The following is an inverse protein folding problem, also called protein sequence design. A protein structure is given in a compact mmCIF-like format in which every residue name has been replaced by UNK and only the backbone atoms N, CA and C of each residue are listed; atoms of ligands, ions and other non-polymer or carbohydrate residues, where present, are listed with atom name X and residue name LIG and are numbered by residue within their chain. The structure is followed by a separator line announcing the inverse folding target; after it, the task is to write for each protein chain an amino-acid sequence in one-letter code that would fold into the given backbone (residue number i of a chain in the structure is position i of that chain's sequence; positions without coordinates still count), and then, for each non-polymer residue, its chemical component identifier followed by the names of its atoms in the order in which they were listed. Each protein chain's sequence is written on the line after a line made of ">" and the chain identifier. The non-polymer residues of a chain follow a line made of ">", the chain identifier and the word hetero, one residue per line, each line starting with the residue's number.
data_IF_250419131806
#
_entry.id   IF_250419131806
#
_cell.length_a   1.000
_cell.length_b   1.000
_cell.length_c   1.000
_cell.angle_alpha   90.00
_cell.angle_beta   90.00
_cell.angle_gamma   90.00
#
_symmetry.space_group_name_H-M   'P 1'
#
loop_
_entity.id
_entity.type
_entity.pdbx_description
1 polymer ?
#
# COMPACT_ATOMS: atom_id res chain seq x y z
N UNK A 1 1.06 -2.12 -21.41
CA UNK A 1 1.46 -0.67 -21.01
C UNK A 1 0.65 -1.16 -19.32
N UNK A 2 0.77 -0.40 -18.05
CA UNK A 2 0.14 0.02 -17.20
C UNK A 2 -1.01 1.02 -17.13
N UNK A 3 -2.12 0.82 -16.50
CA UNK A 3 -3.41 1.34 -16.68
C UNK A 3 -3.01 2.80 -15.56
N UNK A 4 -2.25 3.42 -15.31
CA UNK A 4 -1.21 4.27 -14.39
C UNK A 4 -0.12 4.66 -14.60
N UNK A 5 0.50 5.73 -14.80
CA UNK A 5 2.03 5.95 -14.52
C UNK A 5 2.52 5.42 -13.47
N UNK A 6 3.96 5.26 -13.37
CA UNK A 6 3.89 4.93 -12.31
C UNK A 6 4.34 6.05 -11.09
N UNK A 7 3.28 6.01 -10.15
CA UNK A 7 3.85 7.05 -8.99
C UNK A 7 4.87 7.63 -8.59
N UNK A 8 5.11 8.65 -8.24
CA UNK A 8 6.77 8.93 -8.01
C UNK A 8 6.25 10.36 -7.04
N UNK A 9 6.02 10.66 -6.15
CA UNK A 9 5.88 11.56 -5.17
C UNK A 9 7.25 11.68 -4.17
N UNK A 10 7.50 12.84 -4.19
CA UNK A 10 9.00 13.35 -3.56
C UNK A 10 8.86 14.21 -2.50
N UNK A 11 9.22 14.13 -1.63
CA UNK A 11 9.45 15.27 -0.37
C UNK A 11 8.12 15.48 0.27
N UNK A 12 7.61 16.92 0.11
CA UNK A 12 6.51 16.94 0.49
C UNK A 12 5.26 16.71 -0.19
N UNK A 13 5.50 16.37 -1.86
CA UNK A 13 4.77 15.32 -2.76
C UNK A 13 4.10 14.59 -1.94
N UNK A 14 4.73 13.56 -0.98
CA UNK A 14 4.63 12.08 -0.53
C UNK A 14 3.54 12.55 0.35
N UNK A 15 2.84 13.65 1.06
CA UNK A 15 1.88 13.90 1.83
C UNK A 15 0.04 13.87 0.83
N UNK A 16 0.54 13.47 -0.53
CA UNK A 16 -0.69 13.65 -1.61
C UNK A 16 -0.43 12.58 -1.73
N UNK A 17 -1.66 11.81 -2.27
CA UNK A 17 -1.87 10.25 -3.64
C UNK A 17 -1.93 10.99 -5.05
N UNK A 18 -1.25 10.22 -5.39
CA UNK A 18 -1.61 9.85 -7.14
C UNK A 18 -0.38 10.92 -8.06
N UNK A 19 0.33 10.92 -7.33
CA UNK A 19 1.20 12.26 -7.94
C UNK A 19 2.45 11.53 -8.59
N UNK A 20 2.74 11.63 -9.78
CA UNK A 20 3.59 11.32 -10.90
C UNK A 20 4.96 11.89 -10.57
N UNK A 21 5.82 11.56 -11.55
CA UNK A 21 7.50 12.45 -11.55
C UNK A 21 7.30 13.56 -11.87
N UNK A 22 7.53 14.52 -11.31
CA UNK A 22 8.17 16.01 -11.46
C UNK A 22 9.70 16.57 -11.96
N UNK A 23 10.18 17.56 -12.61
CA UNK A 23 11.42 18.00 -12.59
C UNK A 23 12.05 18.18 -11.08
N UNK A 24 11.50 17.75 -10.05
CA UNK A 24 12.45 18.57 -8.69
C UNK A 24 13.52 17.66 -8.72
N UNK A 25 14.38 18.11 -7.72
CA UNK A 25 15.65 17.41 -7.13
C UNK A 25 15.51 16.66 -6.16
N UNK A 26 15.92 15.21 -6.18
CA UNK A 26 15.49 14.16 -4.26
C UNK A 26 16.34 15.04 -3.40
N UNK A 27 16.38 15.17 -2.57
CA UNK A 27 16.29 16.27 -1.30
C UNK A 27 17.08 15.14 -0.22
N UNK A 28 18.39 15.24 0.11
CA UNK A 28 18.39 14.07 1.36
C UNK A 28 17.56 14.65 2.58
N UNK A 29 17.21 13.46 3.05
CA UNK A 29 16.14 13.26 4.29
C UNK A 29 14.92 13.22 4.18
N UNK A 30 14.59 13.53 2.74
CA UNK A 30 12.92 13.31 2.25
C UNK A 30 12.61 12.24 1.74
N UNK A 31 11.26 11.39 2.14
CA UNK A 31 10.83 10.63 1.54
C UNK A 31 10.42 10.40 -0.17
N UNK A 32 10.61 9.52 -0.85
CA UNK A 32 10.23 9.29 -1.87
C UNK A 32 9.14 8.04 -1.94
N UNK A 33 8.11 8.36 -2.13
CA UNK A 33 7.04 7.28 -2.76
C UNK A 33 7.06 6.41 -4.12
N UNK A 34 7.63 4.98 -4.29
CA UNK A 34 7.46 4.85 -5.89
C UNK A 34 6.22 3.42 -5.63
N UNK A 35 5.35 4.01 -6.77
CA UNK A 35 4.05 3.13 -6.57
C UNK A 35 4.21 2.59 -8.17
N UNK A 36 4.53 1.04 -8.73
CA UNK A 36 3.94 0.91 -9.75
C UNK A 36 3.54 -0.12 -9.77
N UNK A 37 2.81 -0.54 -11.31
CA UNK A 37 2.34 -2.33 -11.57
C UNK A 37 2.53 -2.76 -12.06
N UNK A 38 3.32 -4.09 -11.93
CA UNK A 38 3.75 -5.36 -12.94
C UNK A 38 2.17 -5.59 -13.84
N UNK A 39 2.44 -5.53 -15.04
CA UNK A 39 0.95 -5.80 -15.89
C UNK A 39 1.32 -7.01 -16.64
N UNK A 40 0.69 -8.14 -16.93
CA UNK A 40 0.60 -9.06 -17.78
C UNK A 40 -1.16 -9.41 -18.29
N UNK A 41 -0.99 -9.00 -19.76
CA UNK A 41 -2.89 -9.38 -20.02
C UNK A 41 -3.58 -8.33 -20.02
N UNK A 42 -3.50 -7.60 -19.18
CA UNK A 42 -3.77 -6.56 -18.59
C UNK A 42 -4.48 -6.65 -17.03
N UNK A 43 -3.83 -8.03 -16.88
CA UNK A 43 -3.94 -7.68 -15.11
C UNK A 43 -2.70 -7.48 -14.32
N UNK A 44 -3.39 -6.63 -13.31
CA UNK A 44 -2.28 -5.58 -12.28
C UNK A 44 -2.08 -6.17 -11.63
N UNK A 45 -0.83 -6.09 -10.96
CA UNK A 45 -0.25 -6.19 -9.52
C UNK A 45 0.78 -5.11 -9.04
N UNK A 46 0.31 -3.90 -8.54
CA UNK A 46 0.59 -2.99 -8.14
C UNK A 46 1.43 -3.40 -6.86
N UNK A 47 2.34 -2.48 -6.26
CA UNK A 47 2.86 -2.34 -5.14
C UNK A 47 3.86 -0.66 -5.12
N UNK A 48 4.06 -1.08 -3.67
CA UNK A 48 4.61 0.36 -3.25
C UNK A 48 5.64 0.89 -2.23
N UNK A 49 6.72 1.49 -2.52
CA UNK A 49 7.90 1.36 -1.61
C UNK A 49 8.43 2.61 -1.46
N UNK A 50 8.31 3.36 -0.21
CA UNK A 50 9.16 4.18 0.18
C UNK A 50 10.92 3.90 0.25
N UNK A 51 11.69 4.67 -0.35
CA UNK A 51 12.74 5.17 -0.39
C UNK A 51 13.47 6.67 0.40
N UNK A 52 14.21 6.72 0.75
CA UNK A 52 15.06 8.18 1.77
C UNK A 52 16.66 8.23 0.99
N UNK A 53 16.77 9.09 0.42
CA UNK A 53 17.95 9.58 -0.24
C UNK A 53 18.92 10.14 1.32
N UNK A 54 19.90 9.14 1.58
CA UNK A 54 20.82 9.90 2.93
C UNK A 54 20.11 9.34 4.29
N UNK A 55 20.61 10.26 5.35
CA UNK A 55 20.20 9.55 6.81
C UNK A 55 18.76 10.14 6.91
N UNK A 56 17.82 8.88 7.47
CA UNK A 56 16.60 9.11 8.06
C UNK A 56 16.67 9.84 9.27
N UNK A 57 15.69 10.42 9.73
CA UNK A 57 15.06 10.77 10.87
C UNK A 57 14.67 9.91 11.63
N UNK A 58 14.69 9.85 13.06
CA UNK A 58 13.92 8.19 13.82
C UNK A 58 12.16 8.26 13.25
N UNK A 59 11.82 9.54 13.19
CA UNK A 59 10.29 9.73 13.47
C UNK A 59 9.98 9.12 11.82
N UNK A 60 10.70 9.15 10.91
CA UNK A 60 10.31 8.42 9.45
C UNK A 60 10.55 7.05 10.00
N UNK A 61 11.34 6.42 10.70
CA UNK A 61 11.94 4.67 10.47
C UNK A 61 10.60 4.77 11.38
N UNK A 62 10.59 4.83 12.73
CA UNK A 62 9.35 4.43 13.67
C UNK A 62 7.93 4.65 12.95
N UNK A 63 7.50 5.34 11.84
CA UNK A 63 6.41 5.20 11.24
C UNK A 63 6.07 4.67 10.34
N UNK A 64 7.68 3.89 9.36
CA UNK A 64 7.82 3.32 8.29
C UNK A 64 7.55 1.88 9.20
N UNK A 65 7.82 1.32 10.35
CA UNK A 65 7.84 0.40 11.02
C UNK A 65 6.41 0.08 11.16
N UNK A 66 5.93 1.06 11.94
CA UNK A 66 4.17 1.45 12.59
C UNK A 66 3.70 1.11 11.10
N UNK A 67 3.76 1.49 10.04
CA UNK A 67 2.78 1.30 8.85
C UNK A 67 3.16 -0.25 8.23
N UNK A 68 4.60 -0.96 8.29
CA UNK A 68 4.61 -2.28 7.50
C UNK A 68 3.92 -3.06 9.11
N UNK A 69 3.57 -2.75 10.63
CA UNK A 69 3.45 -3.15 11.42
C UNK A 69 1.42 -3.60 10.69
N UNK A 70 0.82 -2.76 10.71
CA UNK A 70 0.01 -2.45 10.39
C UNK A 70 -0.29 -3.24 9.02
N UNK A 71 0.55 -3.31 7.95
CA UNK A 71 -0.18 -4.22 7.05
C UNK A 71 0.20 -5.28 6.97
N UNK A 72 1.33 -5.35 7.82
CA UNK A 72 1.47 -7.04 8.19
C UNK A 72 0.01 -7.74 9.02
N UNK A 73 -0.71 -6.98 9.67
CA UNK A 73 -1.66 -7.12 10.46
C UNK A 73 -2.88 -7.63 9.71
N UNK A 74 -3.17 -7.00 8.56
CA UNK A 74 -4.22 -7.13 7.55
C UNK A 74 -3.93 -8.38 6.89
N UNK A 75 -2.53 -8.32 5.86
CA UNK A 75 -2.25 -9.46 5.61
C UNK A 75 -2.66 -11.11 6.29
N UNK A 76 -1.97 -10.95 7.69
CA UNK A 76 -2.02 -12.30 8.60
C UNK A 76 -3.90 -12.61 8.29
N UNK A 77 -4.58 -11.45 8.64
CA UNK A 77 -6.17 -11.83 8.73
C UNK A 77 -6.57 -12.25 7.28
N UNK A 78 -5.78 -12.21 5.89
CA UNK A 78 -6.46 -12.36 4.29
C UNK A 78 -6.24 -14.22 4.56
N UNK A 79 -7.30 -14.69 4.65
CA UNK A 79 -7.57 -15.92 4.04
C UNK A 79 -9.29 -16.20 3.42
N UNK A 80 -9.57 -16.94 3.24
CA UNK A 80 -10.60 -17.46 2.90
C UNK A 80 -11.49 -17.46 3.94
N UNK A 81 -12.97 -16.90 3.51
CA UNK A 81 -13.68 -17.19 4.57
C UNK A 81 -14.30 -15.68 5.93
N UNK A 82 -12.84 -15.03 5.97
CA UNK A 82 -12.58 -13.67 6.60
C UNK A 82 -13.20 -12.70 5.48
N UNK A 83 -13.96 -11.60 5.98
CA UNK A 83 -14.38 -10.71 4.95
C UNK A 83 -13.54 -9.28 5.15
N UNK A 84 -13.78 -8.86 3.95
CA UNK A 84 -12.33 -7.67 4.04
C UNK A 84 -12.91 -6.36 5.05
N UNK A 85 -13.73 -6.43 6.13
CA UNK A 85 -14.08 -5.59 7.33
C UNK A 85 -13.06 -6.32 8.23
N UNK A 86 -12.93 -7.79 7.99
CA UNK A 86 -11.95 -8.29 9.26
C UNK A 86 -10.11 -7.79 9.25
N UNK A 87 -9.82 -8.06 7.40
CA UNK A 87 -8.86 -7.70 7.59
C UNK A 87 -8.58 -6.04 7.70
N UNK A 88 -9.61 -5.60 7.10
CA UNK A 88 -9.93 -3.49 8.26
C UNK A 88 -9.64 -3.66 9.42
N UNK A 89 -10.38 -3.97 10.05
CA UNK A 89 -10.35 -4.33 11.59
C UNK A 89 -8.97 -4.15 12.23
N UNK A 90 -8.19 -5.43 11.63
CA UNK A 90 -6.55 -5.75 11.84
C UNK A 90 -5.91 -4.71 11.79
N UNK A 91 -5.70 -4.34 10.76
CA UNK A 91 -4.91 -3.04 10.39
C UNK A 91 -5.03 -1.90 11.20
N UNK A 92 -6.44 -1.47 10.98
CA UNK A 92 -6.79 -0.14 12.19
C UNK A 92 -6.78 -0.72 13.87
N UNK A 93 -6.60 -1.58 14.17
CA UNK A 93 -6.21 -1.91 15.34
C UNK A 93 -4.93 -1.83 16.14
N UNK A 94 -3.91 -1.72 14.77
CA UNK A 94 -2.42 -1.47 15.13
C UNK A 94 -1.77 0.18 14.96
N UNK A 95 -3.04 0.56 13.96
CA UNK A 95 -3.24 2.31 13.94
C UNK A 95 -3.70 3.42 15.42
N UNK A 96 -4.35 2.11 15.65
CA UNK A 96 -5.50 2.59 16.91
C UNK A 96 -4.46 2.35 18.08
N UNK A 97 -3.53 1.38 18.42
CA UNK A 97 -2.53 1.55 19.60
C UNK A 97 -1.46 2.55 18.87
N UNK A 98 -1.30 3.05 18.03
CA UNK A 98 0.05 3.75 18.21
C UNK A 98 -0.98 5.66 17.63
N UNK A 99 -1.74 5.44 18.03
CA UNK A 99 -2.87 6.88 17.91
C UNK A 99 -2.80 7.80 16.21
N UNK A 100 -2.36 6.97 14.99
CA UNK A 100 -2.78 6.90 14.03
C UNK A 100 -3.82 7.46 13.65
N UNK A 101 -4.40 8.12 13.22
CA UNK A 101 -5.47 8.31 11.73
C UNK A 101 -5.44 8.44 10.62
N UNK A 102 -6.48 7.06 9.83
CA UNK A 102 -6.47 6.88 8.64
C UNK A 102 -7.76 6.89 8.34
N UNK A 103 -8.31 7.91 7.20
CA UNK A 103 -9.63 7.95 6.42
C UNK A 103 -10.15 7.16 5.57
N UNK A 104 -8.88 7.28 4.92
CA UNK A 104 -8.97 6.25 3.15
C UNK A 104 -8.99 4.78 3.51
N UNK A 105 -9.78 4.12 2.60
CA UNK A 105 -9.35 2.41 2.26
C UNK A 105 -8.00 2.31 2.53
N UNK A 106 -8.03 0.60 3.28
CA UNK A 106 -6.54 0.38 2.87
C UNK A 106 -6.20 -0.54 1.70
N UNK A 107 -7.42 -0.85 0.92
CA UNK A 107 -7.02 -1.59 0.20
C UNK A 107 -8.48 -1.99 -0.96
N UNK A 108 -7.81 -2.24 -1.91
CA UNK A 108 -9.16 -2.10 -3.01
C UNK A 108 -8.75 -3.96 -4.19
N UNK A 109 -9.85 -4.60 -4.67
CA UNK A 109 -10.01 -5.39 -5.64
C UNK A 109 -9.16 -5.00 -7.20
N UNK A 110 -7.95 -5.91 -7.36
CA UNK A 110 -7.52 -5.95 -8.21
C UNK A 110 -7.66 -6.87 -9.89
N UNK A 111 -7.35 -6.35 -10.69
CA UNK A 111 -7.18 -7.86 -11.99
C UNK A 111 -7.17 -6.79 -12.99
N UNK A 112 -7.85 -7.00 -14.02
CA UNK A 112 -8.02 -6.76 -15.16
C UNK A 112 -8.29 -5.08 -15.16
N UNK A 113 -7.45 -4.04 -15.51
CA UNK A 113 -7.29 -2.77 -15.49
C UNK A 113 -6.86 -1.94 -17.02
N UNK A 114 -7.57 -0.75 -17.35
CA UNK A 114 -7.53 0.30 -18.35
C UNK A 114 -7.25 1.52 -17.74
N UNK A 115 -7.00 2.44 -18.47
CA UNK A 115 -6.69 3.71 -17.77
C UNK A 115 -8.39 4.03 -17.07
N UNK A 116 -8.25 5.01 -16.16
CA UNK A 116 -7.57 5.89 -15.42
C UNK A 116 -7.07 5.20 -14.62
N UNK A 117 -7.59 3.61 -14.13
CA UNK A 117 -7.43 2.94 -12.75
C UNK A 117 -6.74 1.58 -13.17
N UNK A 118 -6.44 1.11 -12.43
CA UNK A 118 -6.03 -0.48 -12.06
C UNK A 118 -7.10 -1.60 -11.20
N UNK A 119 -7.87 -0.49 -10.30
CA UNK A 119 -8.70 -1.52 -9.64
C UNK A 119 -10.18 -1.84 -10.28
N UNK A 120 -10.24 -3.37 -9.86
CA UNK A 120 -11.85 -3.51 -10.17
C UNK A 120 -13.03 -3.15 -9.70
N UNK A 121 -12.85 -2.39 -7.99
CA UNK A 121 -14.07 -1.85 -7.78
C UNK A 121 -15.22 -2.32 -7.20
N UNK A 122 -14.74 -3.95 -7.16
CA UNK A 122 -16.03 -5.16 -6.72
C UNK A 122 -15.54 -5.47 -5.37
N UNK A 123 -14.71 -4.54 -4.41
CA UNK A 123 -14.41 -4.88 -2.69
C UNK A 123 -13.49 -3.57 -2.54
N UNK A 124 -13.73 -3.44 -1.22
CA UNK A 124 -12.99 -2.09 -0.79
C UNK A 124 -12.31 -2.57 0.36
N UNK A 125 -10.92 -3.23 1.05
CA UNK A 125 -10.96 -2.76 2.29
C UNK A 125 -10.67 -2.16 3.48
N UNK A 126 -12.08 -2.32 4.05
CA UNK A 126 -12.20 -0.73 4.71
C UNK A 126 -13.32 -1.31 5.81
N UNK A 127 -14.01 -0.52 6.79
CA UNK A 127 -14.27 -1.34 8.10
C UNK A 127 -15.75 -1.11 7.28
N UNK A 128 -16.96 -1.88 7.36
CA UNK A 128 -17.69 -2.29 6.94
C UNK A 128 -18.46 -2.73 5.78
N UNK A 129 -16.99 -3.46 5.13
CA UNK A 129 -17.37 -4.01 3.89
C UNK A 129 -17.47 -5.34 4.78
N UNK A 130 -18.61 -5.97 4.32
CA UNK A 130 -18.64 -7.47 4.41
C UNK A 130 -18.52 -8.41 2.90
N UNK A 131 -17.63 -8.09 2.15
CA UNK A 131 -17.57 -8.51 1.19
C UNK A 131 -16.64 -9.97 1.90
N UNK A 132 -17.06 -11.12 1.26
CA UNK A 132 -16.42 -12.87 1.74
C UNK A 132 -14.88 -12.55 1.13
N UNK A 133 -13.71 -13.25 1.36
CA UNK A 133 -12.94 -13.45 0.65
C UNK A 133 -12.82 -14.68 0.38
N UNK A 134 -12.97 -14.83 -0.99
CA UNK A 134 -12.97 -16.78 -1.36
C UNK A 134 -11.71 -16.95 -2.18
N UNK A 135 -11.20 -17.70 -2.59
CA UNK A 135 -10.28 -18.11 -2.81
C UNK A 135 -10.11 -17.49 -4.53
N UNK A 136 -8.83 -16.92 -4.89
CA UNK A 136 -8.54 -16.59 -6.12
C UNK A 136 -8.87 -15.14 -6.18
N UNK A 137 -9.59 -14.35 -5.19
CA UNK A 137 -10.14 -12.89 -5.28
C UNK A 137 -8.29 -12.14 -4.93
N UNK A 138 -8.14 -11.23 -5.45
CA UNK A 138 -7.03 -10.44 -5.55
C UNK A 138 -7.06 -8.93 -5.28
N UNK A 139 -6.25 -8.18 -4.32
CA UNK A 139 -6.42 -6.94 -4.07
C UNK A 139 -5.33 -6.24 -3.63
N UNK A 140 -5.02 -4.69 -3.92
CA UNK A 140 -3.98 -4.49 -3.82
C UNK A 140 -4.34 -3.83 -2.19
N UNK A 141 -3.43 -4.56 -1.46
CA UNK A 141 -3.44 -3.58 0.37
C UNK A 141 -2.04 -2.43 0.13
N UNK A 142 -2.75 -0.99 0.77
CA UNK A 142 -2.20 0.17 0.70
C UNK A 142 -1.87 -0.14 2.10
N UNK A 143 -0.85 0.37 2.79
CA UNK A 143 -0.16 1.21 3.98
C UNK A 143 0.15 1.85 3.47
N UNK A 144 -0.17 3.11 3.63
CA UNK A 144 -0.16 4.93 3.30
C UNK A 144 0.00 5.56 4.77
N UNK A 145 0.69 6.37 5.24
CA UNK A 145 0.38 7.33 6.23
C UNK A 145 0.91 8.24 6.02
N UNK A 146 0.26 9.36 5.91
CA UNK A 146 0.45 10.98 5.18
C UNK A 146 -0.03 11.98 6.44
N UNK A 147 1.56 12.60 6.61
CA UNK A 147 0.65 13.84 7.59
C UNK A 147 1.24 14.91 6.74
N UNK A 148 0.90 16.20 7.39
CA UNK A 148 1.03 17.81 6.96
C UNK A 148 1.97 17.62 5.62
N UNK A 149 3.50 17.56 5.78
CA UNK A 149 4.30 17.57 4.31
C UNK A 149 4.93 16.77 3.99
N UNK A 150 4.96 15.60 4.58
CA UNK A 150 5.50 13.94 4.23
C UNK A 150 4.14 13.13 4.30
N UNK A 151 4.95 11.63 3.44
CA UNK A 151 4.10 10.68 3.93
C UNK A 151 5.07 9.54 4.16
N UNK A 152 4.78 8.01 4.66
CA UNK A 152 5.42 6.89 3.76
C UNK A 152 4.24 6.06 3.54
N UNK A 153 4.47 5.13 2.35
CA UNK A 153 4.42 3.58 2.06
C UNK A 153 4.79 2.54 1.90
N UNK A 154 4.09 1.76 2.07
CA UNK A 154 4.50 0.13 1.84
C UNK A 154 2.84 -0.51 1.65
N UNK A 155 3.08 -1.30 0.02
CA UNK A 155 1.90 -1.82 -0.59
C UNK A 155 2.21 -3.11 -0.78
N UNK A 156 1.13 -4.28 -1.28
CA UNK A 156 1.07 -5.48 -2.14
C UNK A 156 -0.16 -5.80 -2.51
N UNK A 157 0.03 -6.32 -3.55
CA UNK A 157 -0.75 -7.22 -4.37
C UNK A 157 -0.51 -8.51 -4.07
N UNK A 158 -1.98 -9.10 -3.25
CA UNK A 158 -2.39 -10.43 -2.64
C UNK A 158 -3.74 -11.21 -3.71
N UNK A 159 -3.34 -12.20 -3.55
CA UNK A 159 -4.10 -13.43 -3.84
C UNK A 159 -4.43 -14.15 -2.48
N UNK A 160 -5.82 -14.28 -2.30
CA UNK A 160 -6.09 -15.14 -1.11
C UNK A 160 -6.29 -16.91 -2.02
N UNK A 161 -5.62 -17.89 -1.05
CA UNK A 161 -5.41 -19.21 -1.15
C UNK A 161 -6.26 -19.86 -0.82
N UNK A 162 -6.28 -21.30 -0.60
CA UNK A 162 -6.83 -22.15 -0.19
C UNK A 162 -7.21 -22.03 1.90
N UNK A 163 -5.67 -21.45 2.40
CA UNK A 163 -5.78 -21.45 3.71
C UNK A 163 -5.17 -20.28 4.29
N UNK A 164 -5.04 -19.23 3.24
CA UNK A 164 -4.54 -17.64 4.03
C UNK A 164 -3.93 -16.55 2.61
N UNK A 165 -3.24 -16.16 2.54
CA UNK A 165 -2.91 -15.33 1.06
C UNK A 165 -1.25 -15.80 0.65
N UNK A 166 -1.08 -15.38 -0.66
CA UNK A 166 0.24 -15.10 -1.42
C UNK A 166 0.10 -13.99 -1.95
N UNK A 167 1.82 -13.03 -1.59
CA UNK A 167 2.18 -11.69 -2.25
C UNK A 167 2.73 -12.63 -3.71
N UNK A 168 1.75 -10.91 -4.58
CA UNK A 168 2.74 -10.99 -6.04
C UNK A 168 4.26 -10.76 -5.98
N UNK A 169 4.38 -10.42 -5.09
CA UNK A 169 6.13 -10.24 -5.02
C UNK A 169 6.52 -10.39 -3.64
N UNK A 170 8.30 -10.51 -3.37
CA UNK A 170 8.46 -10.81 -2.25
C UNK A 170 10.01 -9.48 -2.03
N UNK A 171 9.44 -8.11 -2.54
CA UNK A 171 10.44 -7.54 -2.41
C UNK A 171 10.42 -6.89 -0.67
N UNK A 172 11.46 -6.47 -0.45
CA UNK A 172 11.47 -6.43 1.40
C UNK A 172 10.57 -5.02 1.71
N UNK A 173 9.80 -5.48 2.76
CA UNK A 173 9.00 -4.50 3.43
C UNK A 173 9.77 -3.41 4.60
N UNK A 174 10.10 -2.29 3.80
CA UNK A 174 11.14 -1.76 4.92
C UNK A 174 11.28 0.00 4.34
N UNK A 175 11.82 0.71 5.01
CA UNK A 175 12.25 1.96 4.61
C UNK A 175 13.78 1.44 3.62
N UNK A 176 13.65 1.99 2.53
CA UNK A 176 15.20 1.65 1.96
C UNK A 176 15.74 3.03 1.74
N UNK A 177 17.01 2.72 2.06
CA UNK A 177 17.77 3.93 2.26
C UNK A 177 18.48 4.03 1.26
N UNK A 178 18.87 4.69 0.97
CA UNK A 178 20.30 5.34 -0.33
C UNK A 178 21.12 5.87 0.22
N UNK A 179 22.28 5.59 0.27
CA UNK A 179 23.20 6.50 0.69
C UNK A 179 24.23 7.55 -0.18
#
# INVERSE_FOLDING_TARGET
>A
YSSIATLLPTGKGTSASHLTATQDKFVTGEATIIELSGVHNRYHAPMARTVLLGKPDQLKIDTMNKTIEALQAGIDQTKPGNTADDVAQAFWKVLDKYGIEKKSRTGYSIGIGYPPDWGEHTLNIYKGDMTVLEKNVCFHMIAVMQFGDWGVEASEAIRVTDNGCELFCDFPKELHIKS
#
